data_IF_287267881689
#
_entry.id   IF_287267881689
#
_cell.length_a   1.000
_cell.length_b   1.000
_cell.length_c   1.000
_cell.angle_alpha   90.00
_cell.angle_beta   90.00
_cell.angle_gamma   90.00
#
_symmetry.space_group_name_H-M   'P 1'
#
loop_
_entity.id
_entity.type
_entity.pdbx_description
1 polymer ?
#
# COMPACT_ATOMS: atom_id res chain seq x y z
N UNK A 1 -32.38 -48.03 -62.58
CA UNK A 1 -33.82 -47.09 -62.47
C UNK A 1 -33.97 -46.44 -61.59
N UNK A 2 -33.51 -46.74 -60.20
CA UNK A 2 -33.53 -46.00 -58.54
C UNK A 2 -32.99 -44.97 -58.80
N UNK A 3 -31.17 -45.06 -58.79
CA UNK A 3 -30.37 -43.59 -59.01
C UNK A 3 -30.83 -42.91 -60.34
N UNK A 4 -31.14 -43.28 -61.58
CA UNK A 4 -31.55 -42.07 -62.32
C UNK A 4 -33.04 -41.24 -62.44
N UNK A 5 -34.37 -41.85 -61.41
CA UNK A 5 -34.77 -41.09 -60.92
C UNK A 5 -34.22 -40.13 -59.96
N UNK A 6 -33.54 -40.32 -59.32
CA UNK A 6 -32.66 -39.65 -57.79
C UNK A 6 -32.44 -38.42 -58.45
N UNK A 7 -31.43 -39.05 -59.52
CA UNK A 7 -30.77 -37.70 -60.31
C UNK A 7 -31.47 -37.08 -60.96
N UNK A 8 -32.62 -36.95 -61.41
CA UNK A 8 -33.73 -36.47 -62.21
C UNK A 8 -34.76 -35.32 -60.82
N UNK A 9 -34.83 -36.01 -59.74
CA UNK A 9 -35.00 -34.85 -59.02
C UNK A 9 -34.24 -33.80 -58.11
N UNK A 10 -33.37 -34.52 -57.46
CA UNK A 10 -32.00 -33.55 -57.08
C UNK A 10 -31.57 -32.67 -58.59
N UNK A 11 -31.73 -32.93 -60.19
CA UNK A 11 -31.32 -31.93 -60.88
C UNK A 11 -32.42 -31.12 -61.35
N UNK A 12 -33.75 -31.19 -60.45
CA UNK A 12 -35.15 -30.18 -60.66
C UNK A 12 -35.27 -29.59 -60.08
N UNK A 13 -34.86 -30.05 -58.24
CA UNK A 13 -35.02 -29.68 -57.22
C UNK A 13 -33.51 -27.94 -57.19
N UNK A 14 -32.44 -28.56 -58.42
CA UNK A 14 -31.84 -27.34 -58.26
C UNK A 14 -32.00 -26.51 -59.34
N UNK A 15 -32.48 -26.82 -60.61
CA UNK A 15 -32.82 -25.99 -61.18
C UNK A 15 -34.47 -25.14 -60.64
N UNK A 16 -34.83 -25.61 -60.14
CA UNK A 16 -36.13 -24.93 -59.81
C UNK A 16 -35.33 -23.99 -58.77
N UNK A 17 -34.85 -23.97 -57.98
CA UNK A 17 -33.67 -23.22 -56.96
C UNK A 17 -33.12 -22.26 -57.63
N UNK A 18 -32.41 -22.41 -58.73
CA UNK A 18 -31.68 -21.03 -59.73
C UNK A 18 -33.17 -20.52 -60.15
N UNK A 19 -33.82 -21.23 -60.62
CA UNK A 19 -35.33 -20.50 -61.54
C UNK A 19 -35.88 -19.64 -60.60
N UNK A 20 -35.95 -20.16 -59.81
CA UNK A 20 -36.60 -19.12 -58.23
C UNK A 20 -35.54 -17.90 -57.61
N UNK A 21 -34.48 -18.24 -57.76
CA UNK A 21 -33.55 -16.99 -57.28
C UNK A 21 -33.51 -16.04 -58.63
N UNK A 22 -33.46 -16.42 -60.00
CA UNK A 22 -33.72 -15.45 -61.18
C UNK A 22 -34.87 -14.79 -60.73
N UNK A 23 -36.10 -15.12 -60.84
CA UNK A 23 -37.40 -14.44 -60.48
C UNK A 23 -37.09 -13.38 -59.65
N UNK A 24 -36.78 -14.16 -58.35
CA UNK A 24 -36.41 -13.09 -57.32
C UNK A 24 -35.55 -11.90 -57.49
N UNK A 25 -34.57 -11.90 -58.45
CA UNK A 25 -33.72 -10.99 -58.86
C UNK A 25 -34.46 -10.31 -60.30
N UNK A 26 -35.06 -10.73 -60.58
CA UNK A 26 -36.17 -10.22 -62.44
C UNK A 26 -37.19 -9.57 -61.85
N UNK A 27 -38.21 -9.67 -60.50
CA UNK A 27 -39.33 -9.23 -60.25
C UNK A 27 -39.15 -8.41 -59.05
N UNK A 28 -39.56 -7.11 -59.14
CA UNK A 28 -39.60 -5.87 -58.54
C UNK A 28 -40.61 -6.28 -57.13
N UNK A 29 -41.62 -6.96 -57.58
CA UNK A 29 -42.71 -7.40 -56.40
C UNK A 29 -42.16 -8.57 -55.56
N UNK A 30 -41.40 -9.24 -55.99
CA UNK A 30 -40.93 -10.27 -54.84
C UNK A 30 -40.08 -10.17 -54.33
N UNK A 31 -38.66 -9.08 -54.63
CA UNK A 31 -37.89 -8.39 -53.69
C UNK A 31 -38.56 -7.54 -52.42
N UNK A 32 -39.28 -6.56 -52.78
CA UNK A 32 -40.10 -6.18 -51.96
C UNK A 32 -41.01 -7.12 -51.10
N UNK A 33 -41.48 -7.89 -51.28
CA UNK A 33 -42.11 -9.40 -50.27
C UNK A 33 -41.12 -9.81 -49.51
N UNK A 34 -39.89 -9.93 -50.09
CA UNK A 34 -38.43 -10.71 -49.57
C UNK A 34 -38.20 -9.65 -48.23
N UNK A 35 -38.14 -8.25 -48.57
CA UNK A 35 -37.33 -6.78 -47.91
C UNK A 35 -38.77 -6.75 -46.35
N UNK A 36 -39.56 -7.19 -46.78
CA UNK A 36 -41.35 -7.29 -46.07
C UNK A 36 -40.83 -8.16 -44.85
N UNK A 37 -40.59 -9.10 -45.44
CA UNK A 37 -40.35 -10.77 -44.31
C UNK A 37 -39.16 -10.50 -43.68
N UNK A 38 -38.11 -9.45 -44.28
CA UNK A 38 -36.66 -9.71 -43.37
C UNK A 38 -36.97 -8.30 -42.44
N UNK A 39 -37.71 -7.16 -42.95
CA UNK A 39 -38.24 -6.16 -41.85
C UNK A 39 -39.07 -6.63 -40.75
N UNK A 40 -40.21 -7.59 -41.16
CA UNK A 40 -40.99 -8.22 -39.92
C UNK A 40 -39.91 -8.90 -39.19
N UNK A 41 -39.01 -10.10 -39.73
CA UNK A 41 -38.34 -11.10 -39.18
C UNK A 41 -37.18 -10.06 -37.37
N UNK A 42 -36.70 -8.66 -38.27
CA UNK A 42 -35.97 -8.13 -37.78
C UNK A 42 -36.88 -7.02 -36.12
N UNK A 43 -37.84 -6.60 -36.70
CA UNK A 43 -39.51 -6.29 -36.05
C UNK A 43 -40.20 -7.35 -35.24
N UNK A 44 -39.51 -8.42 -35.28
CA UNK A 44 -40.36 -9.67 -33.90
C UNK A 44 -38.87 -9.66 -32.99
N UNK A 45 -37.53 -9.61 -33.67
CA UNK A 45 -36.23 -9.13 -33.27
C UNK A 45 -36.15 -8.38 -31.84
N UNK A 46 -36.30 -7.31 -32.53
CA UNK A 46 -36.23 -5.65 -31.92
C UNK A 46 -37.77 -5.97 -30.27
N UNK A 47 -38.92 -6.43 -31.02
CA UNK A 47 -39.43 -6.70 -29.80
C UNK A 47 -39.24 -7.59 -28.41
N UNK A 48 -38.54 -8.95 -29.01
CA UNK A 48 -38.61 -9.87 -28.37
C UNK A 48 -37.36 -8.92 -27.20
N UNK A 49 -36.12 -8.03 -28.11
CA UNK A 49 -35.29 -7.55 -27.60
C UNK A 49 -35.95 -6.89 -26.05
N UNK A 50 -36.57 -5.55 -27.04
CA UNK A 50 -37.74 -4.62 -25.89
C UNK A 50 -38.11 -5.06 -24.32
N UNK A 51 -38.95 -6.37 -25.00
CA UNK A 51 -39.24 -7.34 -24.03
C UNK A 51 -38.66 -7.53 -22.48
N UNK A 52 -37.32 -8.00 -23.54
CA UNK A 52 -36.48 -8.51 -22.46
C UNK A 52 -35.52 -7.40 -21.43
N UNK A 53 -35.73 -5.99 -22.36
CA UNK A 53 -35.06 -4.73 -21.82
C UNK A 53 -36.07 -4.28 -20.44
N UNK A 54 -37.53 -4.43 -21.05
CA UNK A 54 -38.09 -4.03 -19.99
C UNK A 54 -38.48 -4.98 -18.70
N UNK A 55 -38.45 -6.32 -18.77
CA UNK A 55 -38.47 -7.24 -17.52
C UNK A 55 -37.60 -6.97 -16.86
N UNK A 56 -35.80 -6.95 -17.18
CA UNK A 56 -34.62 -6.27 -16.73
C UNK A 56 -34.99 -5.25 -15.64
N UNK A 57 -35.91 -4.09 -16.39
CA UNK A 57 -35.85 -3.00 -15.69
C UNK A 57 -36.43 -3.25 -14.66
N UNK A 58 -37.75 -3.61 -14.69
CA UNK A 58 -38.67 -4.04 -13.62
C UNK A 58 -37.96 -5.11 -12.61
N UNK A 59 -37.45 -5.98 -12.79
CA UNK A 59 -36.54 -6.93 -11.76
C UNK A 59 -35.66 -5.61 -10.88
N UNK A 60 -34.96 -4.87 -11.81
CA UNK A 60 -33.84 -4.20 -11.00
C UNK A 60 -34.53 -2.72 -10.15
N UNK A 61 -36.06 -2.66 -10.74
CA UNK A 61 -36.91 -1.67 -9.51
C UNK A 61 -37.64 -2.14 -8.61
N UNK A 62 -37.46 -3.63 -8.26
CA UNK A 62 -38.62 -4.64 -7.75
C UNK A 62 -37.29 -5.75 -7.02
N UNK A 63 -35.99 -4.70 -7.06
CA UNK A 63 -35.35 -6.15 -6.71
C UNK A 63 -34.67 -6.61 -5.47
N UNK A 64 -35.20 -5.03 -4.65
CA UNK A 64 -34.85 -5.37 -3.25
C UNK A 64 -35.99 -5.99 -2.25
N UNK A 65 -37.37 -6.26 -3.32
CA UNK A 65 -38.70 -7.13 -2.48
C UNK A 65 -38.83 -8.00 -3.08
N UNK A 66 -38.46 -8.63 -4.50
CA UNK A 66 -38.46 -9.74 -4.79
C UNK A 66 -37.58 -10.89 -4.37
N UNK A 67 -36.03 -10.21 -4.69
CA UNK A 67 -35.13 -10.87 -4.22
C UNK A 67 -35.08 -11.52 -2.42
N UNK A 68 -35.21 -12.80 -2.10
CA UNK A 68 -35.45 -12.76 -0.71
C UNK A 68 -33.94 -12.84 -0.39
N UNK A 69 -32.63 -12.67 -0.76
CA UNK A 69 -31.23 -12.85 -0.03
C UNK A 69 -30.93 -10.92 0.18
N UNK A 70 -31.62 -10.28 -0.70
CA UNK A 70 -31.40 -8.82 -0.61
C UNK A 70 -32.44 -8.50 0.38
N UNK A 71 -33.33 -9.44 0.89
CA UNK A 71 -34.67 -8.68 1.54
C UNK A 71 -34.20 -9.19 2.80
N UNK A 72 -33.70 -10.06 2.91
CA UNK A 72 -33.20 -10.58 4.19
C UNK A 72 -31.87 -9.56 4.52
N UNK A 73 -30.69 -9.74 4.02
CA UNK A 73 -29.83 -8.83 4.26
C UNK A 73 -30.13 -7.02 4.32
N UNK A 74 -31.16 -6.41 3.58
CA UNK A 74 -31.37 -5.18 3.68
C UNK A 74 -32.48 -5.40 5.89
N UNK A 75 -33.29 -6.44 6.12
CA UNK A 75 -33.61 -6.83 7.59
C UNK A 75 -32.26 -7.20 8.30
N UNK A 76 -31.55 -7.91 8.17
CA UNK A 76 -30.43 -7.98 8.97
C UNK A 76 -29.78 -6.58 9.47
N UNK A 77 -29.32 -5.74 8.04
CA UNK A 77 -28.73 -4.72 8.77
C UNK A 77 -29.42 -3.81 9.97
N UNK A 78 -31.03 -3.87 9.23
CA UNK A 78 -32.01 -2.99 9.89
C UNK A 78 -31.77 -3.45 11.65
N UNK A 79 -31.91 -4.66 11.75
CA UNK A 79 -31.94 -5.08 13.08
C UNK A 79 -30.32 -5.06 13.66
N UNK A 80 -29.39 -4.64 13.04
CA UNK A 80 -28.31 -4.71 13.86
C UNK A 80 -28.39 -3.29 14.16
N UNK A 81 -28.86 -2.26 13.31
CA UNK A 81 -28.80 -0.80 13.69
C UNK A 81 -29.64 -0.65 14.92
N UNK A 82 -30.99 -1.08 14.95
CA UNK A 82 -32.00 -0.89 15.66
C UNK A 82 -31.22 -1.45 17.01
N UNK A 83 -30.89 -2.82 16.96
CA UNK A 83 -29.95 -3.12 18.25
C UNK A 83 -28.85 -2.43 18.88
N UNK A 84 -27.71 -1.98 18.10
CA UNK A 84 -26.82 -0.64 18.19
C UNK A 84 -27.99 0.41 18.86
N UNK A 85 -28.86 1.73 18.21
CA UNK A 85 -29.92 2.51 18.72
C UNK A 85 -30.29 2.39 19.84
N UNK A 86 -30.77 1.05 20.14
CA UNK A 86 -31.52 0.08 21.66
C UNK A 86 -30.36 0.47 22.65
N UNK A 87 -29.18 -0.50 22.43
CA UNK A 87 -27.92 -0.13 22.80
C UNK A 87 -27.56 0.96 23.87
N UNK A 88 -27.66 2.14 23.01
CA UNK A 88 -27.28 3.64 22.96
C UNK A 88 -28.73 4.22 24.10
N UNK A 89 -29.56 4.13 23.45
CA UNK A 89 -30.66 4.21 24.56
C UNK A 89 -30.66 3.98 25.92
N UNK A 90 -30.52 2.54 26.14
CA UNK A 90 -30.39 1.99 27.33
C UNK A 90 -29.13 2.37 27.98
N UNK A 91 -27.97 2.52 27.00
CA UNK A 91 -26.63 3.25 28.04
C UNK A 91 -26.92 4.99 28.24
N UNK A 92 -27.86 5.33 27.52
CA UNK A 92 -28.13 7.16 28.32
C UNK A 92 -27.71 7.33 29.21
N UNK A 93 -28.71 6.72 30.43
CA UNK A 93 -28.37 7.22 31.57
C UNK A 93 -27.11 6.80 32.30
N UNK A 94 -26.72 6.02 31.62
CA UNK A 94 -25.27 5.30 32.69
C UNK A 94 -24.10 6.61 31.62
N UNK A 95 -24.38 6.81 30.64
CA UNK A 95 -23.33 7.73 30.09
C UNK A 95 -23.79 9.31 30.83
N UNK A 96 -24.59 9.76 30.93
CA UNK A 96 -25.27 10.84 31.28
C UNK A 96 -24.62 10.87 32.95
N UNK A 97 -24.93 9.70 33.96
CA UNK A 97 -24.47 9.70 35.03
C UNK A 97 -22.82 9.62 34.68
N UNK A 98 -21.65 8.75 34.11
CA UNK A 98 -20.55 9.04 33.99
C UNK A 98 -20.06 10.10 33.57
N UNK A 99 -20.71 11.16 32.87
CA UNK A 99 -20.28 12.34 31.83
C UNK A 99 -20.85 13.73 33.45
N UNK A 100 -21.58 13.37 33.92
CA UNK A 100 -22.37 13.97 35.59
C UNK A 100 -21.13 14.23 36.23
N UNK A 101 -20.36 12.68 36.94
CA UNK A 101 -19.60 12.63 37.59
C UNK A 101 -18.08 13.53 37.58
N UNK A 102 -18.04 14.32 38.55
CA UNK A 102 -16.48 15.22 38.53
C UNK A 102 -15.55 14.29 38.74
N UNK A 103 -14.20 13.84 37.80
CA UNK A 103 -13.55 13.66 37.61
C UNK A 103 -12.86 12.97 39.13
N UNK A 104 -12.81 12.40 39.88
CA UNK A 104 -12.69 12.23 41.54
C UNK A 104 -10.98 11.68 41.13
N UNK A 105 -10.28 12.99 41.20
CA UNK A 105 -8.56 12.74 41.25
C UNK A 105 -7.68 13.81 41.76
N UNK A 106 -6.47 13.81 41.39
CA UNK A 106 -5.93 15.35 41.12
C UNK A 106 -5.70 15.85 39.91
N UNK A 107 -6.55 16.50 39.30
CA UNK A 107 -7.03 17.12 38.06
C UNK A 107 -6.54 18.93 37.99
N UNK A 108 -6.42 19.18 37.19
CA UNK A 108 -5.94 20.73 36.55
C UNK A 108 -7.17 21.33 36.17
N UNK A 109 -7.76 22.20 37.29
CA UNK A 109 -9.13 23.11 36.89
C UNK A 109 -8.49 24.25 35.63
N UNK A 110 -9.12 23.94 34.39
CA UNK A 110 -8.83 24.92 33.47
C UNK A 110 -10.31 25.35 32.88
N UNK A 111 -10.06 26.68 32.77
CA UNK A 111 -11.05 27.49 32.10
C UNK A 111 -11.25 27.00 30.65
N UNK A 112 -12.72 26.92 29.92
CA UNK A 112 -12.84 26.15 28.72
C UNK A 112 -12.07 27.21 27.90
N UNK A 113 -11.76 28.59 27.85
CA UNK A 113 -11.46 29.32 26.77
C UNK A 113 -9.85 28.85 27.19
N UNK A 114 -9.20 28.04 27.80
CA UNK A 114 -7.79 28.29 28.09
C UNK A 114 -7.14 26.42 27.09
N UNK A 115 -8.25 25.49 26.88
CA UNK A 115 -7.67 24.29 26.90
C UNK A 115 -7.10 24.22 25.34
N UNK A 116 -7.36 24.89 24.72
CA UNK A 116 -6.55 24.86 23.47
C UNK A 116 -5.14 25.31 23.67
N UNK A 117 -5.04 25.75 24.45
CA UNK A 117 -3.40 26.43 24.49
C UNK A 117 -2.58 25.27 25.95
N UNK A 118 -3.45 24.68 26.24
CA UNK A 118 -3.15 23.97 27.69
C UNK A 118 -2.86 22.65 26.78
N UNK A 119 -3.76 22.32 25.50
CA UNK A 119 -3.62 21.22 25.14
C UNK A 119 -2.02 21.28 23.96
N UNK A 120 -1.86 22.30 23.56
CA UNK A 120 -0.55 22.57 22.81
C UNK A 120 0.58 22.57 23.64
N UNK A 121 0.80 23.16 24.73
CA UNK A 121 1.90 23.18 25.89
C UNK A 121 2.17 21.99 26.49
N UNK A 122 1.36 21.33 26.84
CA UNK A 122 1.56 20.11 27.48
C UNK A 122 2.22 18.93 26.88
N UNK A 123 2.13 18.78 26.05
CA UNK A 123 3.54 17.97 25.10
C UNK A 123 4.69 18.55 25.08
N UNK A 124 4.81 19.86 24.95
CA UNK A 124 6.07 20.92 25.01
C UNK A 124 6.47 20.70 26.45
N UNK A 125 5.96 20.76 27.42
CA UNK A 125 6.27 21.09 28.80
C UNK A 125 6.97 19.85 29.18
N UNK A 126 5.63 18.68 28.64
CA UNK A 126 6.42 17.40 29.48
C UNK A 126 7.76 16.39 28.35
N UNK A 127 7.74 17.01 27.51
CA UNK A 127 9.17 16.58 26.37
C UNK A 127 10.56 17.20 27.21
N UNK A 128 9.87 18.45 27.76
CA UNK A 128 11.41 19.68 28.52
C UNK A 128 11.27 18.95 29.83
N UNK A 129 10.21 18.02 30.46
CA UNK A 129 10.71 17.96 31.77
C UNK A 129 11.17 16.37 32.01
N UNK A 130 11.06 15.45 30.76
CA UNK A 130 11.85 14.40 30.54
C UNK A 130 13.47 14.63 30.29
N UNK A 131 13.08 15.87 29.61
CA UNK A 131 15.01 15.98 28.88
C UNK A 131 15.97 16.42 30.04
N UNK A 132 15.12 17.28 31.14
CA UNK A 132 15.71 18.03 32.22
C UNK A 132 16.95 17.70 32.83
N UNK A 133 16.48 16.23 33.39
CA UNK A 133 17.40 15.50 33.92
C UNK A 133 18.80 15.50 33.11
N UNK A 134 18.34 15.12 31.92
CA UNK A 134 19.64 14.85 31.10
C UNK A 134 20.15 16.06 30.49
N UNK A 135 19.87 17.24 30.97
CA UNK A 135 20.34 18.38 30.69
C UNK A 135 21.15 18.94 31.31
N UNK A 136 20.59 18.54 32.81
CA UNK A 136 21.19 18.94 34.06
C UNK A 136 22.52 17.95 34.45
N UNK A 137 22.75 16.83 33.87
CA UNK A 137 23.49 15.62 34.09
C UNK A 137 24.68 16.48 33.24
N UNK A 138 24.17 16.76 31.87
CA UNK A 138 25.02 17.41 30.61
C UNK A 138 25.68 18.64 31.54
N UNK A 139 25.22 19.71 32.20
CA UNK A 139 25.63 20.99 32.48
C UNK A 139 26.67 20.74 34.08
N UNK A 140 25.96 19.46 34.59
CA UNK A 140 27.00 19.34 35.97
C UNK A 140 28.23 18.53 35.38
N UNK A 141 27.99 17.49 34.46
CA UNK A 141 29.15 16.94 33.33
C UNK A 141 30.07 18.30 32.99
N UNK A 142 29.48 19.05 32.04
CA UNK A 142 30.48 20.41 31.94
C UNK A 142 30.76 21.67 32.88
N UNK A 143 29.74 21.86 34.09
CA UNK A 143 31.03 22.42 34.91
C UNK A 143 31.97 21.53 35.81
N UNK A 144 31.85 20.16 35.98
CA UNK A 144 33.33 19.90 36.34
C UNK A 144 34.38 19.79 35.40
N UNK A 145 34.15 19.57 33.83
CA UNK A 145 34.90 19.56 33.03
C UNK A 145 35.75 20.79 32.96
N UNK A 146 36.56 20.86 33.83
CA UNK A 146 37.92 21.99 33.39
C UNK A 146 38.98 21.48 33.04
N UNK A 147 38.93 22.08 31.60
CA UNK A 147 40.63 21.91 31.08
C UNK A 147 41.55 22.42 31.81
N UNK A 148 41.77 23.46 32.66
CA UNK A 148 42.96 23.98 33.14
C UNK A 148 43.10 23.08 33.71
N UNK A 149 42.65 21.96 34.43
CA UNK A 149 43.38 21.26 35.53
C UNK A 149 44.31 20.43 34.94
N UNK A 150 44.98 20.64 33.44
CA UNK A 150 46.34 20.18 32.81
C UNK A 150 46.13 18.49 32.76
N UNK A 151 45.09 17.75 32.91
CA UNK A 151 45.30 16.16 33.18
C UNK A 151 45.24 15.71 31.51
N UNK A 152 43.83 17.09 30.42
CA UNK A 152 44.36 16.38 29.20
C UNK A 152 45.52 16.60 28.57
N UNK A 153 46.40 17.58 29.05
CA UNK A 153 47.67 18.05 28.21
C UNK A 153 48.33 16.52 28.96
N UNK A 154 48.66 16.52 29.80
CA UNK A 154 49.81 15.43 30.66
C UNK A 154 49.62 14.05 29.65
N UNK A 155 47.65 14.08 29.51
CA UNK A 155 47.69 12.58 28.91
C UNK A 155 48.33 12.96 27.33
N UNK A 156 47.81 13.48 26.17
CA UNK A 156 48.77 14.53 25.43
C UNK A 156 49.72 14.28 25.37
N UNK A 157 50.71 14.72 26.19
CA UNK A 157 52.16 14.58 26.48
C UNK A 157 52.81 13.33 26.79
N UNK A 158 51.91 12.31 27.31
CA UNK A 158 52.34 11.10 27.59
C UNK A 158 52.25 10.09 26.40
N UNK A 159 51.38 10.42 25.44
CA UNK A 159 50.84 9.93 24.19
C UNK A 159 52.27 10.35 23.42
N UNK A 160 52.17 11.30 23.25
CA UNK A 160 53.40 12.07 22.90
C UNK A 160 54.90 11.50 23.00
N UNK A 161 54.98 11.22 24.11
CA UNK A 161 56.30 10.54 24.34
C UNK A 161 56.30 8.83 23.87
N UNK A 162 55.42 8.49 24.16
CA UNK A 162 55.23 6.98 23.68
C UNK A 162 55.96 7.07 22.25
N UNK A 163 55.10 7.93 21.45
CA UNK A 163 55.02 7.80 19.84
C UNK A 163 56.49 8.18 19.56
N UNK A 164 57.43 9.27 20.53
CA UNK A 164 58.47 9.19 20.03
C UNK A 164 59.21 7.95 20.60
N UNK A 165 59.03 7.37 21.45
CA UNK A 165 59.44 6.33 22.46
C UNK A 165 59.75 4.83 20.48
N UNK A 166 58.34 4.86 20.60
CA UNK A 166 57.93 3.88 19.40
C UNK A 166 58.91 4.76 18.02
N UNK A 167 59.26 5.61 17.81
CA UNK A 167 59.41 6.01 16.56
C UNK A 167 61.08 5.98 16.45
N UNK A 168 61.40 6.25 17.80
CA UNK A 168 63.63 5.85 17.98
C UNK A 168 63.27 4.39 17.96
N UNK A 169 62.56 3.74 18.63
CA UNK A 169 62.68 2.14 18.51
C UNK A 169 62.84 1.55 16.78
N UNK A 170 61.57 2.15 16.56
CA UNK A 170 61.58 2.06 14.66
C UNK A 170 63.05 2.36 14.17
N UNK A 171 63.31 3.35 14.04
CA UNK A 171 64.49 3.60 13.63
C UNK A 171 65.99 2.70 14.29
N UNK A 172 66.40 2.42 15.17
CA UNK A 172 66.86 1.82 15.89
C UNK A 172 67.10 0.20 15.21
N UNK A 173 66.17 -0.10 14.62
CA UNK A 173 65.40 -1.55 14.13
C UNK A 173 65.73 -1.23 12.29
N UNK A 174 66.02 -0.41 12.04
CA UNK A 174 66.03 0.18 10.64
C UNK A 174 67.79 0.08 10.65
N UNK A 175 68.35 0.79 11.50
CA UNK A 175 69.60 1.02 11.67
C UNK A 175 70.50 -0.37 11.74
N UNK A 176 70.14 -1.45 12.48
CA UNK A 176 70.36 -2.47 12.78
C UNK A 176 70.39 -3.42 11.42
N UNK A 177 69.10 -3.27 10.69
CA UNK A 177 69.09 -3.97 9.38
C UNK A 177 69.91 -3.50 8.04
N UNK A 178 69.95 -2.28 8.35
CA UNK A 178 71.53 -1.34 7.75
C UNK A 178 72.46 -1.88 8.09
N UNK A 179 73.01 -2.21 9.00
CA UNK A 179 74.52 -2.83 9.17
C UNK A 179 74.45 -4.20 9.10
N UNK A 180 73.24 -5.22 9.34
CA UNK A 180 72.94 -6.90 8.80
C UNK A 180 73.19 -6.50 7.15
N UNK A 181 72.66 -5.63 6.41
CA UNK A 181 72.75 -5.63 5.28
C UNK A 181 74.19 -4.97 4.50
N UNK A 182 74.66 -4.03 5.09
CA UNK A 182 75.92 -4.30 5.20
C UNK A 182 77.41 -5.34 5.79
N UNK A 183 77.09 -6.27 6.56
CA UNK A 183 78.13 -7.24 7.06
C UNK A 183 77.76 -8.57 5.93
N UNK A 184 76.47 -8.33 5.57
CA UNK A 184 75.92 -9.51 4.42
C UNK A 184 76.62 -9.28 3.00
N UNK A 185 76.56 -7.77 2.37
CA UNK A 185 77.77 -7.52 1.50
C UNK A 185 79.30 -7.52 1.62
N UNK A 186 79.70 -7.05 2.63
CA UNK A 186 80.76 -7.25 3.12
C UNK A 186 80.84 -8.97 3.44
N UNK A 187 80.44 -10.03 3.88
CA UNK A 187 80.62 -11.09 3.94
C UNK A 187 80.98 -12.01 2.30
N UNK A 188 79.92 -11.27 1.41
CA UNK A 188 79.75 -11.65 -0.16
C UNK A 188 80.91 -10.79 -0.99
N UNK A 189 81.44 -9.99 -0.53
CA UNK A 189 83.22 -9.49 -1.28
C UNK A 189 84.29 -9.74 -0.83
N UNK A 190 84.51 -10.88 0.22
CA UNK A 190 85.60 -11.23 0.43
C UNK A 190 85.54 -13.10 -0.31
N UNK A 191 84.76 -13.53 -1.12
CA UNK A 191 84.55 -15.17 -1.23
C UNK A 191 85.31 -15.06 -2.64
N UNK A 192 85.31 -13.45 -3.44
CA UNK A 192 86.36 -13.39 -4.61
C UNK A 192 87.53 -12.57 -4.75
N UNK A 193 88.84 -12.71 -3.79
CA UNK A 193 90.25 -12.92 -3.71
C UNK A 193 90.96 -13.34 -3.15
N UNK A 194 90.74 -15.06 -3.51
CA UNK A 194 92.42 -15.72 -3.51
C UNK A 194 92.13 -16.72 -4.97
#
# INVERSE_FOLDING_TARGET
MVECLMNIVFRRDEVLSEMVQSLHNTSPSLRLIQQLKEMTAKGQQLDKINMEIQSRLMDKETRDIMHLGILESKISQLDSLSSHLQAIVQSKDHLINRLQQPFVGDYLKIEAAFHMYVKELFPLAASCLAELSSNLQTIQWASGFDTKDGKMDKALMAISASLAHLQTSFQTICQLRNTLDNLESQASGQVTSS
#
